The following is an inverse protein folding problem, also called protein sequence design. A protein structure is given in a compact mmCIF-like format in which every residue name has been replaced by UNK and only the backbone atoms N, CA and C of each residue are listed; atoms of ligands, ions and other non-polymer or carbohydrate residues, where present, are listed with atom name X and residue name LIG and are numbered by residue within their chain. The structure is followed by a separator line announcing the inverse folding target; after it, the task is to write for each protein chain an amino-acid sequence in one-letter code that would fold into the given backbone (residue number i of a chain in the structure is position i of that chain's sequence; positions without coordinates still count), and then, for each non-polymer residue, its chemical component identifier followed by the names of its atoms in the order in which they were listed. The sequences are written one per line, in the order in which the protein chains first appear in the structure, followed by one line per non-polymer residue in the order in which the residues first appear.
data_IF_240887069148
#
_entry.id   IF_240887069148
#
_cell.length_a   1.000
_cell.length_b   1.000
_cell.length_c   1.000
_cell.angle_alpha   90.00
_cell.angle_beta   90.00
_cell.angle_gamma   90.00
#
_symmetry.space_group_name_H-M   'P 1'
#
loop_
_entity.id
_entity.type
_entity.pdbx_description
1 polymer ?
#
# COMPACT_ATOMS: atom_id res chain seq x y z
N UNK A 1 22.14 -0.34 15.81
CA UNK A 1 21.99 0.02 14.23
C UNK A 1 22.85 -0.76 13.25
N UNK A 2 22.35 -0.42 12.04
CA UNK A 2 23.40 -0.55 10.63
C UNK A 2 24.29 0.69 10.61
N UNK A 3 25.46 0.57 10.66
CA UNK A 3 26.71 1.96 10.62
C UNK A 3 26.25 2.15 8.95
N UNK A 4 26.22 3.51 8.64
CA UNK A 4 25.88 3.99 7.08
C UNK A 4 26.80 3.86 6.15
N UNK A 5 28.12 3.13 6.65
CA UNK A 5 29.46 2.70 5.56
C UNK A 5 29.56 1.24 6.02
N UNK A 6 28.93 0.57 6.34
CA UNK A 6 29.19 -0.57 6.62
C UNK A 6 29.14 -1.81 6.08
N UNK A 7 29.92 -1.94 5.17
CA UNK A 7 30.14 -3.23 3.92
C UNK A 7 29.65 -5.00 4.08
N UNK A 8 29.13 -5.23 5.72
CA UNK A 8 28.81 -6.00 6.02
C UNK A 8 27.82 -6.46 7.22
N UNK A 9 27.15 -7.45 7.43
CA UNK A 9 26.29 -7.46 8.37
C UNK A 9 25.97 -8.50 9.13
N UNK A 10 25.87 -8.99 10.24
CA UNK A 10 25.39 -10.65 10.22
C UNK A 10 24.13 -10.33 10.52
N UNK A 11 22.88 -9.73 10.73
CA UNK A 11 21.75 -9.42 10.49
C UNK A 11 20.95 -9.61 8.80
N UNK A 12 20.36 -10.64 9.09
CA UNK A 12 19.42 -10.35 7.66
C UNK A 12 18.67 -8.97 7.41
N UNK A 13 18.46 -8.53 8.26
CA UNK A 13 17.83 -6.69 8.14
C UNK A 13 19.27 -5.97 7.32
N UNK A 14 20.15 -6.11 7.91
CA UNK A 14 21.19 -5.15 7.77
C UNK A 14 22.03 -5.80 6.21
N UNK A 15 22.26 -7.42 6.11
CA UNK A 15 22.29 -6.90 4.65
C UNK A 15 21.50 -7.06 3.54
N UNK A 16 20.02 -6.93 4.05
CA UNK A 16 19.23 -6.55 2.95
C UNK A 16 19.14 -4.45 2.56
N UNK A 17 19.57 -4.21 3.65
CA UNK A 17 20.04 -2.98 3.77
C UNK A 17 21.78 -2.44 3.11
N UNK A 18 22.22 -3.11 3.25
CA UNK A 18 23.40 -3.33 1.91
C UNK A 18 23.35 -3.52 0.62
N UNK A 19 22.49 -4.24 0.77
CA UNK A 19 21.96 -4.87 -1.39
C UNK A 19 21.54 -3.62 -1.68
N UNK A 20 20.44 -3.46 -0.71
CA UNK A 20 19.44 -1.94 -1.66
C UNK A 20 20.21 -0.85 -1.52
N UNK A 21 21.55 -0.41 -0.80
CA UNK A 21 22.17 1.13 -0.93
C UNK A 21 23.21 0.17 -2.28
N UNK A 22 23.43 -0.70 -2.55
CA UNK A 22 25.45 -0.99 -3.31
C UNK A 22 24.54 -1.66 -4.57
N UNK A 23 23.30 -2.66 -4.80
CA UNK A 23 22.97 -2.59 -6.23
C UNK A 23 21.53 -2.08 -6.33
N UNK A 24 21.20 -0.95 -5.68
CA UNK A 24 19.80 0.02 -6.22
C UNK A 24 19.91 1.16 -5.90
N UNK A 25 21.58 1.74 -5.47
CA UNK A 25 21.46 3.50 -5.16
C UNK A 25 20.80 3.73 -3.82
N UNK A 26 20.13 3.17 -3.42
CA UNK A 26 19.25 3.32 -2.14
C UNK A 26 19.71 4.31 -1.24
N UNK A 27 19.53 5.61 -1.01
CA UNK A 27 20.03 6.37 -0.09
C UNK A 27 19.51 6.02 1.37
N UNK A 28 19.91 5.17 2.68
CA UNK A 28 19.74 4.95 3.71
C UNK A 28 19.62 5.94 4.36
N UNK A 29 18.48 6.69 5.09
CA UNK A 29 18.40 7.60 6.03
C UNK A 29 18.04 6.88 7.69
N UNK A 30 18.83 6.73 8.69
CA UNK A 30 18.43 6.12 10.01
C UNK A 30 17.02 7.05 10.34
N UNK A 31 16.39 6.29 10.77
CA UNK A 31 15.36 6.37 11.45
C UNK A 31 14.57 6.05 12.87
N UNK A 32 13.93 6.80 13.83
CA UNK A 32 13.22 6.26 14.97
C UNK A 32 11.91 5.18 14.54
N UNK A 33 11.45 4.18 15.11
CA UNK A 33 10.27 3.83 14.55
C UNK A 33 9.12 3.87 15.29
N UNK A 34 8.08 5.00 15.16
CA UNK A 34 7.00 5.59 15.83
C UNK A 34 6.10 4.54 15.79
N UNK A 35 6.42 3.96 17.49
CA UNK A 35 5.60 2.61 17.74
C UNK A 35 4.65 3.67 18.91
N UNK A 36 3.12 3.12 18.61
CA UNK A 36 1.89 3.41 19.39
C UNK A 36 1.67 2.42 20.01
N UNK A 37 1.17 1.77 21.54
CA UNK A 37 0.18 0.84 21.59
C UNK A 37 -1.20 1.16 21.34
N UNK A 38 -1.72 0.93 20.30
CA UNK A 38 -2.75 0.56 20.06
C UNK A 38 -3.94 -0.36 20.18
N UNK A 39 -5.35 -0.62 19.98
CA UNK A 39 -6.03 -1.18 20.04
C UNK A 39 -5.36 -3.25 19.16
N UNK A 40 -5.49 -2.61 17.85
CA UNK A 40 -4.74 -3.52 16.99
C UNK A 40 -2.87 -3.15 16.95
N UNK A 41 -2.06 -4.39 17.11
CA UNK A 41 -0.69 -4.53 17.34
C UNK A 41 -0.72 -4.36 15.67
N UNK A 42 -1.22 -4.37 14.65
CA UNK A 42 -1.04 -4.70 13.37
C UNK A 42 -0.72 -3.29 12.67
N UNK A 43 -1.10 -2.39 13.05
CA UNK A 43 -0.87 -0.70 13.01
C UNK A 43 0.06 0.09 13.94
N UNK A 44 0.51 -0.80 14.77
CA UNK A 44 1.30 0.11 16.35
C UNK A 44 2.01 1.06 15.67
N UNK A 45 2.75 0.77 14.72
CA UNK A 45 4.18 1.08 14.16
C UNK A 45 4.31 2.36 13.03
N UNK A 46 2.12 2.26 12.51
CA UNK A 46 2.17 3.03 11.25
C UNK A 46 2.25 4.17 11.15
N UNK A 47 2.52 5.02 12.55
CA UNK A 47 2.94 6.48 12.33
C UNK A 47 4.47 7.06 11.92
N UNK A 48 5.36 5.43 11.91
CA UNK A 48 6.31 5.79 11.38
C UNK A 48 6.15 6.56 9.53
N UNK A 49 5.37 5.75 8.63
CA UNK A 49 5.42 6.21 7.69
C UNK A 49 5.28 8.12 7.34
N UNK A 50 4.61 8.84 8.51
CA UNK A 50 4.24 9.63 8.84
C UNK A 50 5.70 10.88 8.70
N UNK A 51 6.85 10.05 9.21
CA UNK A 51 8.32 10.68 8.66
C UNK A 51 8.69 11.39 7.67
N UNK A 52 8.03 10.55 6.36
CA UNK A 52 8.00 11.28 5.27
C UNK A 52 7.82 12.82 5.17
N UNK A 53 6.93 13.36 6.01
CA UNK A 53 6.82 14.95 6.05
C UNK A 53 8.24 15.80 6.79
N UNK A 54 9.13 14.71 6.95
CA UNK A 54 10.26 15.02 7.97
C UNK A 54 11.71 15.23 6.33
N UNK A 55 10.99 14.57 5.48
CA UNK A 55 12.67 14.19 4.75
C UNK A 55 12.89 15.76 3.67
N UNK A 56 13.02 16.96 4.59
CA UNK A 56 12.77 18.27 3.99
C UNK A 56 14.14 18.41 2.69
N UNK A 57 14.57 17.57 2.63
CA UNK A 57 15.83 17.82 1.82
C UNK A 57 15.13 16.96 0.27
N UNK A 58 13.87 16.48 0.07
CA UNK A 58 13.38 16.43 -1.03
C UNK A 58 11.81 17.28 -1.32
N UNK A 59 11.82 17.84 -2.58
CA UNK A 59 10.39 18.67 -2.96
C UNK A 59 9.35 17.98 -2.71
N UNK A 60 9.31 16.39 -2.89
CA UNK A 60 8.35 15.96 -2.50
C UNK A 60 8.66 14.72 -2.08
N UNK A 61 7.74 13.98 -2.03
CA UNK A 61 8.21 12.36 -0.89
C UNK A 61 7.40 11.72 -1.76
N UNK A 62 7.51 10.52 -2.43
CA UNK A 62 6.42 9.41 -2.27
C UNK A 62 6.49 8.32 -1.48
N UNK A 63 5.48 7.70 -0.26
CA UNK A 63 5.69 6.93 0.91
C UNK A 63 4.62 5.87 0.12
N UNK A 64 4.96 4.26 0.04
CA UNK A 64 4.12 3.46 -0.55
C UNK A 64 3.85 2.70 0.72
N UNK A 65 3.10 1.96 1.12
CA UNK A 65 2.83 0.79 2.19
C UNK A 65 3.70 -0.40 1.53
N UNK A 66 4.19 -1.46 2.59
CA UNK A 66 5.06 -2.56 2.18
C UNK A 66 4.24 -3.49 2.18
N UNK A 67 3.18 -3.90 2.51
CA UNK A 67 1.97 -4.24 1.57
C UNK A 67 1.70 -4.33 0.41
N UNK A 68 2.17 -3.94 -0.63
CA UNK A 68 1.84 -3.13 -1.79
C UNK A 68 3.00 -3.78 -2.48
N UNK A 69 2.55 -3.61 -4.00
CA UNK A 69 3.23 -4.03 -5.18
C UNK A 69 3.22 -3.43 -6.61
N UNK A 70 4.46 -2.26 -6.53
CA UNK A 70 4.25 -1.28 -7.53
C UNK A 70 4.51 -2.38 -9.33
N UNK A 71 3.61 -2.07 -9.97
CA UNK A 71 3.92 -3.09 -11.15
C UNK A 71 3.71 -2.42 -12.22
N UNK A 72 3.44 -1.46 -12.86
CA UNK A 72 4.01 0.08 -13.22
C UNK A 72 4.85 1.27 -13.02
N UNK A 73 5.35 2.42 -13.99
CA UNK A 73 5.72 3.16 -13.33
C UNK A 73 4.40 4.28 -12.57
N UNK A 74 4.78 5.05 -12.04
CA UNK A 74 3.92 6.10 -11.36
C UNK A 74 4.59 7.62 -11.37
N UNK A 75 5.84 7.46 -11.86
CA UNK A 75 6.50 9.08 -11.41
C UNK A 75 5.38 10.53 -12.39
N UNK A 76 4.65 10.03 -12.77
CA UNK A 76 3.62 11.56 -13.29
C UNK A 76 2.95 11.99 -12.28
N UNK A 77 2.89 10.62 -10.66
CA UNK A 77 2.71 11.87 -9.59
C UNK A 77 3.63 12.43 -9.16
N UNK A 78 4.97 12.96 -9.62
CA UNK A 78 5.68 14.02 -9.27
C UNK A 78 5.39 15.24 -10.08
N UNK A 79 4.64 14.96 -10.74
CA UNK A 79 4.21 16.12 -11.64
C UNK A 79 2.54 16.83 -11.33
N UNK A 80 2.29 16.83 -10.15
CA UNK A 80 1.00 16.93 -9.80
C UNK A 80 1.06 18.41 -9.01
N UNK A 81 -0.28 19.26 -9.43
CA UNK A 81 0.29 20.73 -8.87
C UNK A 81 0.80 20.11 -7.26
N UNK A 82 0.78 21.59 -6.80
CA UNK A 82 1.52 22.01 -5.33
C UNK A 82 0.73 22.13 -4.52
N UNK A 83 0.60 20.81 -3.64
CA UNK A 83 -0.47 20.26 -2.53
C UNK A 83 0.90 19.87 -1.44
N UNK A 84 0.38 19.87 0.14
CA UNK A 84 1.06 19.65 1.68
C UNK A 84 0.90 18.22 1.29
N UNK A 85 -0.12 17.55 0.57
CA UNK A 85 -0.37 16.33 0.50
C UNK A 85 -1.33 15.42 -0.61
N UNK A 86 -0.85 14.63 -1.39
CA UNK A 86 -1.74 13.95 -2.07
C UNK A 86 -2.23 12.21 -1.83
N UNK A 87 -3.32 11.94 -1.89
CA UNK A 87 -3.71 10.49 -1.53
C UNK A 87 -5.19 10.15 -2.27
N UNK A 88 -5.14 8.80 -2.92
CA UNK A 88 -6.16 7.91 -3.15
C UNK A 88 -7.65 7.99 -2.59
N UNK A 89 -8.75 8.35 -2.66
CA UNK A 89 -10.03 7.86 -1.92
C UNK A 89 -9.53 6.20 -1.59
N UNK A 90 -10.09 5.80 -0.12
CA UNK A 90 -10.35 4.42 0.25
C UNK A 90 -12.00 3.82 -0.53
N UNK A 91 -11.75 3.93 -1.64
CA UNK A 91 -12.74 3.29 -2.59
C UNK A 91 -14.05 2.78 -1.46
N UNK A 92 -13.72 1.51 -1.03
CA UNK A 92 -14.27 0.51 -0.48
C UNK A 92 -15.01 0.97 0.89
N UNK A 93 -14.53 2.09 0.82
CA UNK A 93 -15.97 2.65 2.27
C UNK A 93 -16.83 4.10 1.86
N UNK A 94 -16.45 4.03 0.17
CA UNK A 94 -17.62 5.02 -0.42
C UNK A 94 -19.12 4.97 -0.83
N UNK A 95 -19.72 5.10 -0.78
CA UNK A 95 -19.80 6.82 0.09
C UNK A 95 -19.91 6.97 1.47
N UNK A 96 -20.32 5.88 1.82
CA UNK A 96 -20.60 5.99 3.71
C UNK A 96 -19.71 6.57 4.58
N UNK A 97 -18.19 6.79 3.95
CA UNK A 97 -17.14 7.05 4.68
C UNK A 97 -15.91 7.89 3.50
N UNK A 98 -16.23 8.65 3.47
CA UNK A 98 -15.82 9.28 2.12
C UNK A 98 -14.51 9.93 2.81
N UNK A 99 -13.71 8.79 2.93
CA UNK A 99 -11.87 9.18 3.66
C UNK A 99 -11.10 8.62 2.55
N UNK A 100 -9.75 9.27 2.47
CA UNK A 100 -8.66 9.43 2.17
C UNK A 100 -7.83 7.99 2.42
N UNK A 101 -7.01 7.44 1.53
CA UNK A 101 -6.61 5.85 1.64
C UNK A 101 -4.82 6.12 1.92
N UNK A 102 -4.25 6.05 2.73
CA UNK A 102 -2.94 6.46 2.90
C UNK A 102 -1.94 5.27 2.52
N UNK A 103 -2.43 4.32 1.61
CA UNK A 103 -1.47 2.99 1.14
C UNK A 103 -0.60 3.54 -0.14
N UNK A 104 -0.66 5.01 -0.37
CA UNK A 104 -0.08 5.82 -1.33
C UNK A 104 -0.18 7.12 -0.90
N UNK A 105 0.63 8.24 -0.35
CA UNK A 105 0.83 9.40 -0.05
C UNK A 105 2.13 9.96 -0.92
N UNK A 106 1.60 11.24 -1.82
CA UNK A 106 2.76 12.29 -2.31
C UNK A 106 2.64 13.39 -0.67
N UNK A 107 3.85 13.48 0.00
CA UNK A 107 3.52 14.68 0.33
C UNK A 107 5.00 15.68 0.24
N UNK A 108 4.47 16.67 0.43
CA UNK A 108 5.62 17.74 0.35
C UNK A 108 6.23 17.78 1.45
N UNK A 109 7.28 17.42 1.88
CA UNK A 109 8.27 17.55 3.20
C UNK A 109 8.26 19.14 3.81
N UNK A 110 7.81 19.27 5.06
CA UNK A 110 7.98 20.61 5.62
C UNK A 110 7.91 20.64 7.10
N UNK A 111 8.91 21.01 7.80
CA UNK A 111 9.01 20.85 9.28
C UNK A 111 7.55 21.60 10.11
N UNK A 112 7.48 22.07 9.35
CA UNK A 112 6.33 22.92 9.85
C UNK A 112 4.87 22.13 9.87
N UNK A 113 5.17 21.16 8.68
CA UNK A 113 3.56 20.45 8.09
C UNK A 113 3.88 19.17 9.25
N UNK A 114 5.24 18.71 9.36
CA UNK A 114 5.33 17.72 10.39
C UNK A 114 5.31 18.07 11.75
N UNK A 115 5.41 19.42 12.06
CA UNK A 115 5.03 19.54 13.53
C UNK A 115 4.01 19.48 14.23
N UNK A 116 2.93 19.96 12.73
CA UNK A 116 1.51 19.58 13.04
C UNK A 116 1.10 17.73 13.36
N UNK A 117 1.78 17.95 12.27
CA UNK A 117 1.47 15.89 11.95
C UNK A 117 1.55 15.22 13.58
N UNK A 118 2.82 15.69 13.98
CA UNK A 118 3.45 15.13 15.43
C UNK A 118 2.45 15.65 16.68
N UNK A 119 2.08 16.87 16.98
CA UNK A 119 1.07 17.32 17.60
C UNK A 119 -0.08 16.14 17.72
N UNK A 120 -0.83 15.76 16.30
CA UNK A 120 -2.05 15.11 15.95
C UNK A 120 -1.53 13.77 16.28
N UNK A 121 -0.35 13.07 16.42
CA UNK A 121 -0.19 11.89 16.55
C UNK A 121 -0.33 11.42 18.21
N UNK A 122 0.48 12.56 18.71
CA UNK A 122 0.70 12.37 20.30
C UNK A 122 -0.78 12.94 20.73
N UNK A 123 -2.04 13.25 20.38
CA UNK A 123 -3.47 13.18 20.67
C UNK A 123 -4.34 11.87 20.03
N UNK A 124 -3.47 11.18 19.64
CA UNK A 124 -3.79 10.01 19.23
C UNK A 124 -4.66 8.80 20.24
N UNK A 125 -5.81 8.36 19.80
CA UNK A 125 -6.32 7.48 20.96
C UNK A 125 -6.03 5.89 20.55
N UNK A 126 -6.43 5.20 21.05
CA UNK A 126 -6.25 3.07 21.22
C UNK A 126 -6.74 3.02 19.38
N UNK A 127 -7.41 3.73 19.02
CA UNK A 127 -8.33 3.27 17.57
C UNK A 127 -7.62 4.31 16.45
N UNK A 128 -6.68 5.15 16.82
CA UNK A 128 -6.29 5.90 15.95
C UNK A 128 -4.92 5.59 14.60
N UNK A 129 -4.50 5.01 13.72
CA UNK A 129 -3.54 4.90 13.33
C UNK A 129 -3.60 5.83 12.41
N UNK A 130 -2.46 5.66 11.23
CA UNK A 130 -1.90 6.89 10.47
C UNK A 130 -3.17 7.40 9.44
N UNK A 131 -3.58 6.58 8.94
CA UNK A 131 -5.15 7.00 8.42
C UNK A 131 -5.81 7.77 9.14
N UNK A 132 -6.24 7.20 10.07
CA UNK A 132 -6.95 8.69 11.12
C UNK A 132 -6.36 9.65 11.06
N UNK A 133 -5.20 9.90 11.74
CA UNK A 133 -4.39 11.19 12.02
C UNK A 133 -4.44 11.76 10.20
N UNK A 134 -4.29 11.57 8.99
CA UNK A 134 -4.13 11.83 7.83
C UNK A 134 -5.13 12.25 7.37
N UNK A 135 -6.57 11.25 7.86
CA UNK A 135 -7.90 12.15 7.25
C UNK A 135 -8.41 13.35 8.24
N UNK A 136 -7.97 13.34 9.92
CA UNK A 136 -7.75 14.10 10.96
C UNK A 136 -7.64 15.76 10.45
N UNK A 137 -6.39 15.58 9.36
CA UNK A 137 -5.87 16.58 9.14
C UNK A 137 -6.20 17.36 7.39
N UNK A 138 -6.37 16.49 6.81
CA UNK A 138 -6.46 16.18 5.56
C UNK A 138 -7.61 15.84 4.29
N UNK A 139 -8.35 15.39 5.04
CA UNK A 139 -9.38 14.63 4.06
C UNK A 139 -10.36 15.79 3.22
N UNK A 140 -10.40 16.88 3.64
CA UNK A 140 -11.13 18.05 2.73
C UNK A 140 -9.96 19.44 2.24
N UNK A 141 -8.54 18.67 2.55
CA UNK A 141 -7.32 19.69 1.95
C UNK A 141 -6.86 19.13 1.15
N UNK A 142 -6.56 17.64 1.32
CA UNK A 142 -5.38 17.28 0.23
C UNK A 142 -5.98 17.27 -1.01
N UNK A 143 -4.92 17.05 -2.25
CA UNK A 143 -5.44 16.96 -3.37
C UNK A 143 -5.81 15.31 -3.69
N UNK A 144 -6.93 14.80 -3.79
CA UNK A 144 -7.29 13.44 -4.34
C UNK A 144 -6.80 12.85 -5.74
N UNK A 145 -5.61 12.20 -5.79
CA UNK A 145 -5.31 10.97 -7.02
C UNK A 145 -6.68 9.97 -7.24
N UNK A 146 -6.55 9.77 -8.38
CA UNK A 146 -7.40 8.51 -8.40
C UNK A 146 -7.10 7.59 -8.03
N UNK A 147 -8.03 6.75 -7.22
CA UNK A 147 -7.67 5.19 -6.93
C UNK A 147 -7.54 4.33 -7.97
N UNK A 148 -8.04 4.36 -8.78
CA UNK A 148 -7.60 3.79 -10.50
C UNK A 148 -6.46 4.95 -11.30
N UNK A 149 -5.37 4.15 -11.68
CA UNK A 149 -5.06 3.13 -11.42
C UNK A 149 -3.87 2.63 -10.27
N UNK A 150 -3.88 3.53 -9.07
CA UNK A 150 -3.32 4.00 -8.26
C UNK A 150 -3.04 3.30 -6.82
N UNK A 151 -4.44 2.35 -6.44
CA UNK A 151 -4.78 1.89 -5.35
C UNK A 151 -5.88 0.29 -5.38
N UNK A 152 -5.26 -0.12 -6.31
CA UNK A 152 -5.91 -2.05 -6.50
C UNK A 152 -6.18 -2.52 -5.30
N UNK A 153 -6.98 -2.30 -4.46
CA UNK A 153 -6.89 -3.90 -3.41
C UNK A 153 -7.31 -5.10 -4.28
N UNK A 154 -6.01 -6.10 -3.63
CA UNK A 154 -6.53 -7.35 -3.93
C UNK A 154 -7.46 -8.06 -3.74
N UNK A 155 -8.26 -7.87 -2.58
CA UNK A 155 -9.72 -8.04 -2.43
C UNK A 155 -10.86 -8.02 -3.32
N UNK A 156 -10.51 -6.56 -3.90
CA UNK A 156 -11.51 -6.64 -5.52
C UNK A 156 -11.11 -7.72 -6.10
N UNK A 157 -10.69 -8.81 -6.24
CA UNK A 157 -10.80 -9.58 -7.27
C UNK A 157 -11.75 -10.74 -6.90
N UNK A 158 -11.70 -10.70 -5.36
CA UNK A 158 -13.18 -11.49 -4.48
C UNK A 158 -13.88 -11.04 -4.14
N UNK A 159 -14.33 -9.99 -3.95
CA UNK A 159 -15.80 -8.87 -4.29
C UNK A 159 -16.56 -9.32 -4.99
N UNK A 160 -17.88 -9.60 -4.93
CA UNK A 160 -19.17 -9.87 -6.06
C UNK A 160 -19.54 -8.53 -6.32
N UNK A 161 -19.13 -7.33 -6.12
CA UNK A 161 -19.55 -6.44 -6.33
C UNK A 161 -18.75 -5.45 -6.35
N UNK A 162 -18.15 -4.46 -7.84
CA UNK A 162 -17.21 -3.60 -8.02
C UNK A 162 -17.67 -2.08 -8.47
N UNK A 163 -18.84 -1.52 -8.02
CA UNK A 163 -19.65 -0.89 -8.34
C UNK A 163 -18.06 0.25 -7.63
N UNK A 164 -17.96 0.03 -6.50
CA UNK A 164 -17.53 1.54 -5.86
C UNK A 164 -15.75 1.26 -6.37
N UNK A 165 -15.14 0.49 -6.82
CA UNK A 165 -13.95 0.49 -7.78
C UNK A 165 -14.11 0.96 -9.22
N UNK A 166 -15.52 0.66 -9.76
CA UNK A 166 -15.30 1.55 -11.20
C UNK A 166 -15.68 2.65 -11.43
N UNK A 167 -16.92 2.92 -10.23
CA UNK A 167 -17.78 4.34 -9.89
C UNK A 167 -18.56 4.54 -10.90
N UNK A 168 -18.91 3.46 -11.17
CA UNK A 168 -20.13 3.12 -12.23
C UNK A 168 -20.37 1.89 -12.09
N UNK A 169 -22.07 2.08 -11.99
CA UNK A 169 -22.82 0.37 -12.35
C UNK A 169 -22.90 0.50 -13.57
N UNK A 170 -22.70 0.93 -14.61
CA UNK A 170 -23.20 0.45 -15.66
C UNK A 170 -21.70 -0.48 -16.50
N UNK A 171 -20.16 0.16 -15.81
CA UNK A 171 -18.87 -0.59 -16.01
C UNK A 171 -19.10 -2.04 -15.67
N UNK A 172 -18.67 -2.96 -16.69
CA UNK A 172 -18.78 -4.42 -16.04
C UNK A 172 -16.95 -4.53 -15.82
N UNK A 173 -17.18 -5.32 -14.85
CA UNK A 173 -15.54 -5.91 -13.98
C UNK A 173 -15.49 -6.55 -15.21
N UNK A 174 -13.69 -6.65 -15.81
CA UNK A 174 -13.42 -6.99 -16.62
C UNK A 174 -11.79 -7.19 -15.14
N UNK A 175 -11.44 -8.34 -15.32
CA UNK A 175 -10.41 -8.47 -14.21
C UNK A 175 -8.64 -8.27 -15.17
N UNK A 176 -8.72 -8.56 -16.38
CA UNK A 176 -7.51 -8.37 -17.33
C UNK A 176 -7.09 -7.09 -17.60
N UNK A 177 -8.38 -6.42 -17.22
CA UNK A 177 -8.35 -4.93 -18.26
C UNK A 177 -8.07 -3.92 -16.90
N UNK A 178 -8.93 -4.78 -15.46
CA UNK A 178 -8.14 -3.65 -14.03
C UNK A 178 -7.14 -3.88 -13.79
N UNK A 179 -6.67 -5.40 -14.02
CA UNK A 179 -5.12 -5.28 -13.94
C UNK A 179 -4.01 -4.79 -14.36
N UNK A 180 -4.56 -4.74 -15.85
CA UNK A 180 -3.58 -4.04 -16.84
C UNK A 180 -3.40 -2.57 -16.32
N UNK A 181 -4.11 -2.15 -16.08
CA UNK A 181 -4.67 -0.43 -15.90
C UNK A 181 -3.82 -0.32 -14.73
N UNK A 182 -4.26 -1.26 -13.82
CA UNK A 182 -3.48 -0.80 -12.18
C UNK A 182 -1.65 -0.63 -12.24
N UNK A 183 -1.14 0.35 -11.22
CA UNK A 183 0.38 0.67 -11.47
C UNK A 183 0.29 0.10 -10.21
N UNK A 184 -0.63 0.56 -9.11
CA UNK A 184 -0.26 0.17 -7.57
C UNK A 184 -0.92 -1.18 -7.36
N UNK A 185 -0.75 -1.87 -6.65
CA UNK A 185 -1.45 -3.22 -5.72
C UNK A 185 -1.17 -3.46 -4.53
N UNK A 186 -2.14 -3.33 -3.55
CA UNK A 186 -2.60 -3.19 -2.14
C UNK A 186 -2.86 -4.69 -1.66
N UNK A 187 -2.32 -4.88 -0.76
CA UNK A 187 -2.71 -6.71 -0.34
C UNK A 187 -3.48 -6.37 1.11
N UNK A 188 -4.59 -6.52 0.95
CA UNK A 188 -5.89 -6.11 1.47
C UNK A 188 -7.29 -7.76 1.49
N UNK A 189 -6.65 -8.33 1.92
CA UNK A 189 -7.34 -10.06 1.97
C UNK A 189 -7.64 -10.59 3.16
N UNK A 190 -7.65 -9.87 4.10
CA UNK A 190 -8.35 -10.77 5.43
C UNK A 190 -9.37 -11.56 5.45
N UNK A 191 -9.45 -13.08 5.94
CA UNK A 191 -8.47 -13.57 6.71
C UNK A 191 -7.45 -14.17 6.18
N UNK A 192 -6.62 -13.99 4.55
CA UNK A 192 -5.61 -14.21 4.02
C UNK A 192 -4.84 -13.93 4.39
N UNK A 193 -3.05 -14.15 4.80
CA UNK A 193 -2.05 -13.17 5.53
C UNK A 193 -1.78 -11.90 3.88
N UNK A 194 -0.90 -11.45 4.65
CA UNK A 194 -0.16 -10.91 3.41
C UNK A 194 0.93 -11.96 2.76
N UNK A 195 1.70 -11.67 1.93
CA UNK A 195 2.31 -12.03 0.39
C UNK A 195 3.16 -12.91 1.34
N UNK A 196 4.04 -12.52 2.16
CA UNK A 196 5.23 -13.07 2.58
C UNK A 196 5.37 -13.85 4.06
N UNK A 197 3.42 -14.30 4.03
CA UNK A 197 3.37 -15.06 5.30
C UNK A 197 2.66 -15.96 4.54
N UNK A 198 2.70 -17.75 5.11
CA UNK A 198 2.19 -18.87 4.63
C UNK A 198 1.15 -18.82 4.80
N UNK A 199 0.53 -19.28 3.45
CA UNK A 199 -1.21 -19.03 3.71
C UNK A 199 -1.46 -20.84 3.53
N UNK A 200 -2.03 -20.68 4.83
CA UNK A 200 -2.55 -22.86 4.97
C UNK A 200 -3.53 -22.65 3.70
N UNK A 201 -3.11 -23.67 3.04
CA UNK A 201 -4.22 -24.72 1.65
C UNK A 201 -5.78 -24.07 1.70
N UNK A 202 -6.54 -24.55 2.89
CA UNK A 202 -7.58 -24.97 3.46
C UNK A 202 -7.97 -23.15 3.14
N UNK A 203 -7.50 -22.19 3.46
CA UNK A 203 -7.80 -21.34 3.65
C UNK A 203 -7.62 -20.03 2.35
N UNK A 204 -6.71 -20.26 1.34
CA UNK A 204 -6.74 -20.39 -0.01
C UNK A 204 -7.73 -21.02 -0.63
N UNK A 205 -7.71 -21.56 -0.72
CA UNK A 205 -9.50 -22.69 -1.43
C UNK A 205 -10.01 -21.70 -1.27
N UNK A 206 -10.58 -21.43 0.26
CA UNK A 206 -11.29 -21.10 0.10
C UNK A 206 -11.84 -19.40 0.15
N UNK A 207 -10.94 -19.08 0.27
CA UNK A 207 -10.93 -17.42 -0.14
C UNK A 207 -10.61 -16.70 -1.59
N UNK A 208 -9.63 -17.37 -2.29
CA UNK A 208 -9.64 -17.45 -3.87
C UNK A 208 -10.86 -16.55 -4.16
N UNK A 209 -10.97 -15.72 -5.34
CA UNK A 209 -11.92 -15.70 -5.75
C UNK A 209 -12.31 -16.76 -6.52
N UNK A 210 -14.06 -16.84 -6.91
CA UNK A 210 -15.04 -17.70 -7.36
C UNK A 210 -14.81 -18.04 -8.88
N UNK A 211 -14.59 -18.86 -9.93
CA UNK A 211 -14.80 -18.95 -11.26
C UNK A 211 -16.50 -18.31 -11.08
N UNK A 212 -16.40 -17.53 -12.42
CA UNK A 212 -17.79 -17.53 -12.70
C UNK A 212 -18.26 -18.77 -13.53
N UNK A 213 -19.70 -19.17 -13.78
CA UNK A 213 -20.20 -19.95 -14.86
C UNK A 213 -21.32 -18.91 -15.78
N UNK A 214 -20.50 -19.27 -17.28
CA UNK A 214 -21.12 -19.07 -17.95
C UNK A 214 -22.13 -19.17 -18.72
N UNK A 215 -22.76 -18.62 -19.22
CA UNK A 215 -24.28 -18.97 -20.24
C UNK A 215 -24.22 -19.89 -20.98
N UNK A 216 -22.83 -20.42 -21.69
CA UNK A 216 -22.67 -21.96 -22.11
C UNK A 216 -21.63 -22.66 -21.84
N UNK A 217 -21.88 -22.67 -20.50
CA UNK A 217 -21.91 -23.83 -18.78
C UNK A 217 -20.40 -23.88 -18.77
N UNK A 218 -19.65 -22.74 -19.98
CA UNK A 218 -17.72 -22.84 -19.46
C UNK A 218 -17.74 -21.68 -17.70
N UNK A 219 -16.53 -22.10 -17.22
CA UNK A 219 -16.11 -22.00 -16.44
C UNK A 219 -15.21 -20.66 -16.55
N UNK A 220 -15.37 -19.71 -16.08
CA UNK A 220 -14.54 -18.13 -16.24
C UNK A 220 -13.78 -17.92 -15.06
N UNK A 221 -12.45 -18.77 -14.71
CA UNK A 221 -11.57 -18.35 -13.79
C UNK A 221 -10.55 -17.31 -13.40
N UNK A 222 -10.64 -16.55 -14.51
CA UNK A 222 -9.60 -15.33 -15.09
C UNK A 222 -9.12 -14.07 -13.41
N UNK A 223 -10.35 -14.00 -13.12
CA UNK A 223 -10.33 -13.56 -11.43
C UNK A 223 -9.30 -14.32 -10.78
N UNK A 224 -9.18 -15.11 -10.54
CA UNK A 224 -8.63 -16.63 -9.74
C UNK A 224 -7.36 -16.70 -10.09
N UNK A 225 -7.25 -17.06 -11.31
CA UNK A 225 -5.72 -16.98 -12.19
C UNK A 225 -5.31 -15.92 -11.76
N UNK A 226 -5.57 -14.40 -11.69
CA UNK A 226 -4.73 -12.58 -11.68
C UNK A 226 -4.08 -13.11 -9.89
N UNK A 227 -5.85 -13.37 -9.25
CA UNK A 227 -5.36 -13.09 -7.90
C UNK A 227 -4.37 -14.38 -7.13
N UNK A 228 -4.27 -15.36 -7.66
CA UNK A 228 -3.09 -16.32 -7.45
C UNK A 228 -1.57 -15.94 -8.05
N UNK A 229 -1.54 -15.22 -9.19
CA UNK A 229 -0.26 -14.83 -9.27
C UNK A 229 0.27 -13.41 -8.82
N UNK A 230 -0.71 -12.57 -8.92
CA UNK A 230 -0.08 -11.49 -7.87
C UNK A 230 0.85 -12.22 -7.15
N UNK A 231 0.34 -13.16 -5.75
CA UNK A 231 0.78 -13.45 -4.57
C UNK A 231 2.18 -14.37 -5.22
N UNK A 232 2.05 -14.92 -6.02
CA UNK A 232 3.25 -16.00 -6.60
C UNK A 232 3.93 -14.82 -6.84
N UNK A 233 4.06 -13.62 -7.68
CA UNK A 233 4.70 -13.29 -8.13
C UNK A 233 5.70 -12.23 -7.17
N UNK A 234 4.53 -11.65 -6.25
CA UNK A 234 4.88 -11.47 -4.73
C UNK A 234 6.30 -12.06 -4.50
N UNK A 235 5.69 -13.27 -3.85
CA UNK A 235 7.11 -14.05 -3.09
C UNK A 235 8.19 -14.59 -4.18
N UNK A 236 7.80 -14.60 -5.18
CA UNK A 236 9.05 -14.53 -6.63
C UNK A 236 9.86 -13.78 -6.48
N UNK A 237 9.59 -12.45 -6.47
CA UNK A 237 10.51 -11.40 -6.53
C UNK A 237 11.08 -11.40 -5.50
N UNK A 238 10.21 -11.64 -4.27
CA UNK A 238 11.00 -11.36 -2.77
C UNK A 238 11.91 -12.70 -2.63
N UNK A 239 11.94 -13.29 -3.33
CA UNK A 239 13.18 -14.86 -3.13
C UNK A 239 14.22 -14.36 -4.10
N UNK A 240 14.36 -13.95 -5.50
CA UNK A 240 14.90 -13.44 -6.55
C UNK A 240 15.86 -12.49 -5.68
N UNK A 241 15.11 -11.21 -5.20
CA UNK A 241 15.93 -10.66 -4.90
C UNK A 241 16.17 -10.31 -3.54
N UNK A 242 15.58 -10.74 -2.61
CA UNK A 242 15.67 -10.85 -1.27
C UNK A 242 16.75 -11.82 -0.61
N UNK A 243 16.49 -13.17 -1.39
CA UNK A 243 16.96 -14.42 -0.74
C UNK A 243 16.12 -15.01 0.46
N UNK A 244 14.42 -14.68 0.51
CA UNK A 244 13.26 -14.66 1.10
C UNK A 244 12.09 -15.37 0.80
N UNK A 245 11.76 -16.20 1.46
CA UNK A 245 10.40 -16.95 1.34
C UNK A 245 9.07 -16.00 1.19
#
# INVERSE_FOLDING_TARGET
MLEPTASESATLDGRLLIKAREQYGVKLVPIEVQHRTGKDSTWAESFTKLLAFNQTSYDRVLSLDSDSAVVQNMDELFLLPPCPVAMPRAYWLFPEKPILASQLLLATPSATEFARIQERVNAAGPDDYDMEILNQLYKDTALVVPHRPYGLLTSEFRATTHEMYLGSKDEVWDPVAVFNEAKFVHFSDWPVPKPWLPTPEHLLIEKQPKCVKEEDGSEDCTARTIWNRIYAEFRARRKEICDLA
#
